data_IF_360716198470
#
_entry.id   IF_360716198470
#
_cell.length_a   1.000
_cell.length_b   1.000
_cell.length_c   1.000
_cell.angle_alpha   90.00
_cell.angle_beta   90.00
_cell.angle_gamma   90.00
#
_symmetry.space_group_name_H-M   'P 1'
#
loop_
_entity.id
_entity.type
_entity.pdbx_description
1 polymer ?
#
# COMPACT_ATOMS: atom_id res chain seq x y z
N UNK A 1 14.40 23.99 11.99
CA UNK A 1 14.21 22.26 11.70
C UNK A 1 12.73 22.58 10.60
N UNK A 2 13.41 22.15 9.21
CA UNK A 2 11.78 21.72 8.78
C UNK A 2 10.91 20.45 9.49
N UNK A 3 9.73 20.57 9.42
CA UNK A 3 8.75 19.20 9.77
C UNK A 3 8.91 18.53 8.59
N UNK A 4 8.83 17.35 8.83
CA UNK A 4 8.86 16.30 7.79
C UNK A 4 7.33 15.82 7.39
N UNK A 5 6.77 16.51 5.96
CA UNK A 5 5.57 16.01 5.52
C UNK A 5 5.10 14.50 5.61
N UNK A 6 4.13 13.89 5.68
CA UNK A 6 2.97 13.19 5.51
C UNK A 6 3.95 12.37 4.36
N UNK A 7 4.27 12.92 3.00
CA UNK A 7 4.47 12.23 2.08
C UNK A 7 5.83 11.74 1.52
N UNK A 8 6.73 12.68 2.19
CA UNK A 8 8.32 12.21 2.49
C UNK A 8 8.04 11.03 3.48
N UNK A 9 7.40 10.97 5.02
CA UNK A 9 7.79 9.84 5.49
C UNK A 9 7.27 8.58 4.89
N UNK A 10 5.96 8.55 4.22
CA UNK A 10 5.89 7.55 3.25
C UNK A 10 6.42 7.14 2.22
N UNK A 11 7.10 8.09 1.75
CA UNK A 11 8.51 7.52 0.80
C UNK A 11 9.68 7.07 1.47
N UNK A 12 10.18 7.66 2.29
CA UNK A 12 11.09 6.97 2.88
C UNK A 12 10.79 5.51 3.39
N UNK A 13 9.91 5.05 3.92
CA UNK A 13 9.27 4.22 4.68
C UNK A 13 9.11 2.99 3.50
N UNK A 14 8.55 3.42 2.55
CA UNK A 14 8.01 2.57 1.18
C UNK A 14 9.46 2.21 0.53
N UNK A 15 10.41 3.00 0.67
CA UNK A 15 11.53 2.65 -0.12
C UNK A 15 12.40 2.09 0.39
N UNK A 16 12.35 2.18 2.32
CA UNK A 16 13.25 1.27 3.26
C UNK A 16 12.22 -0.26 2.75
N UNK A 17 11.23 0.14 2.91
CA UNK A 17 10.52 -1.53 2.93
C UNK A 17 11.05 -2.33 1.21
N UNK A 18 10.64 -1.87 0.47
CA UNK A 18 10.92 -2.27 -0.85
C UNK A 18 12.51 -2.92 -0.90
N UNK A 19 13.58 -1.79 -0.46
CA UNK A 19 15.11 -2.48 -0.62
C UNK A 19 14.85 -3.66 0.21
N UNK A 20 14.35 -3.57 1.43
CA UNK A 20 15.29 -4.56 2.89
C UNK A 20 13.93 -6.15 2.53
N UNK A 21 13.05 -5.66 1.82
CA UNK A 21 12.33 -6.99 1.28
C UNK A 21 12.13 -7.82 0.11
N UNK A 22 13.12 -7.22 -0.91
CA UNK A 22 13.19 -7.91 -2.20
C UNK A 22 13.68 -9.06 -2.76
N UNK A 23 14.71 -9.52 -1.38
CA UNK A 23 14.97 -11.18 -1.74
C UNK A 23 14.40 -12.08 -0.64
N UNK A 24 13.08 -11.47 -0.18
CA UNK A 24 12.56 -12.20 0.75
C UNK A 24 11.52 -13.26 0.67
N UNK A 25 11.16 -14.27 0.58
CA UNK A 25 10.05 -15.03 0.32
C UNK A 25 8.94 -15.68 0.53
N UNK A 26 9.15 -15.18 2.39
CA UNK A 26 7.71 -14.89 3.40
C UNK A 26 6.72 -14.14 2.91
N UNK A 27 5.68 -14.03 3.09
CA UNK A 27 4.94 -12.93 2.48
C UNK A 27 4.24 -12.61 4.02
N UNK A 28 4.41 -13.25 5.32
CA UNK A 28 4.17 -13.29 6.41
C UNK A 28 5.48 -11.86 7.10
N UNK A 29 7.10 -12.56 6.80
CA UNK A 29 8.11 -11.59 7.26
C UNK A 29 7.77 -10.06 6.15
N UNK A 30 7.44 -10.25 5.20
CA UNK A 30 7.26 -8.91 4.04
C UNK A 30 6.28 -7.63 5.05
N UNK A 31 4.72 -8.49 5.52
CA UNK A 31 4.05 -7.64 6.09
C UNK A 31 4.44 -7.13 7.20
N UNK A 32 5.44 -7.92 8.30
CA UNK A 32 5.74 -7.87 9.25
C UNK A 32 6.61 -7.02 9.62
N UNK A 33 7.68 -6.18 8.66
CA UNK A 33 8.54 -5.71 8.52
C UNK A 33 8.33 -4.23 8.85
N UNK A 34 9.17 -3.65 9.65
CA UNK A 34 9.14 -2.33 10.24
C UNK A 34 8.07 -1.07 9.31
N UNK A 35 8.92 -0.76 8.81
CA UNK A 35 8.46 -0.39 7.86
C UNK A 35 6.92 -0.01 7.65
N UNK A 36 7.02 -1.46 7.06
CA UNK A 36 5.28 -1.34 6.40
C UNK A 36 4.01 -0.99 7.56
N UNK A 37 4.78 -2.02 8.62
CA UNK A 37 3.83 -2.04 10.00
C UNK A 37 3.69 0.01 10.13
N UNK A 38 4.69 0.97 9.87
CA UNK A 38 4.97 2.35 10.29
C UNK A 38 3.90 2.80 9.28
N UNK A 39 3.64 2.72 7.76
CA UNK A 39 2.87 2.87 7.21
C UNK A 39 1.21 2.55 7.52
N UNK A 40 1.18 1.12 7.87
CA UNK A 40 -0.25 0.95 8.19
C UNK A 40 -0.55 1.44 9.64
N UNK A 41 0.08 2.11 10.34
CA UNK A 41 -0.08 3.16 11.82
C UNK A 41 -0.27 4.56 11.19
N UNK A 42 0.36 4.45 10.44
CA UNK A 42 -0.04 6.23 9.57
C UNK A 42 -1.38 6.11 9.04
N UNK A 43 -2.40 5.19 9.04
CA UNK A 43 -3.65 5.07 9.04
C UNK A 43 -4.62 5.75 7.85
N UNK A 44 -5.57 6.39 8.23
CA UNK A 44 -6.36 6.66 6.57
C UNK A 44 -5.70 7.54 5.85
N UNK A 45 -5.01 9.06 6.14
CA UNK A 45 -4.22 10.10 5.47
C UNK A 45 -3.48 9.66 4.64
N UNK A 46 -2.76 7.74 4.48
CA UNK A 46 -2.07 7.36 4.01
C UNK A 46 -2.34 6.74 2.27
N UNK A 47 -3.46 6.57 2.62
CA UNK A 47 -4.46 5.72 1.56
C UNK A 47 -4.35 6.61 0.38
N UNK A 48 -4.42 7.66 -0.05
CA UNK A 48 -4.09 8.13 -1.50
C UNK A 48 -2.42 7.73 -1.98
N UNK A 49 -1.44 8.25 -1.21
CA UNK A 49 -0.58 7.72 -1.52
C UNK A 49 -0.11 6.33 -1.46
N UNK A 50 -0.46 5.63 -1.25
CA UNK A 50 -0.23 4.41 -1.20
C UNK A 50 -0.96 3.59 -3.15
N UNK A 51 -2.09 4.43 -3.05
CA UNK A 51 -2.94 4.05 -4.23
C UNK A 51 -2.36 4.76 -5.62
N UNK A 52 -1.57 6.25 -5.26
CA UNK A 52 -0.76 6.91 -6.20
C UNK A 52 0.18 6.15 -6.42
N UNK A 53 0.95 5.08 -5.53
CA UNK A 53 2.80 4.41 -6.13
C UNK A 53 2.28 3.33 -6.67
N UNK A 54 0.69 2.88 -5.59
CA UNK A 54 0.41 1.75 -6.69
C UNK A 54 -0.04 1.49 -8.11
N UNK A 55 -0.64 2.32 -8.39
CA UNK A 55 -0.37 2.77 -10.17
C UNK A 55 0.65 3.18 -10.84
N UNK A 56 1.82 3.37 -10.09
CA UNK A 56 3.19 3.69 -10.88
C UNK A 56 3.65 2.41 -11.20
N UNK A 57 3.59 1.69 -10.08
CA UNK A 57 4.31 -0.23 -10.03
C UNK A 57 3.37 -0.49 -9.11
N UNK A 58 2.89 -1.77 -9.60
CA UNK A 58 1.97 -2.59 -8.94
C UNK A 58 2.57 -3.67 -7.64
N UNK A 59 3.17 -2.54 -6.75
CA UNK A 59 3.58 -3.43 -5.64
C UNK A 59 2.34 -4.21 -4.89
N UNK A 60 2.72 -4.90 -3.56
CA UNK A 60 1.94 -6.19 -2.85
C UNK A 60 1.29 -4.45 -1.80
N UNK A 61 0.84 -3.80 -2.12
CA UNK A 61 0.01 -2.86 -1.22
C UNK A 61 -1.47 -3.04 -0.67
N UNK A 62 -1.77 -4.89 -1.14
CA UNK A 62 -3.07 -4.40 -0.62
C UNK A 62 -3.36 -5.34 0.72
N UNK A 63 -2.31 -5.66 1.01
CA UNK A 63 -2.22 -6.07 2.62
C UNK A 63 -2.57 -4.40 3.28
N UNK A 64 -2.12 -3.36 3.14
CA UNK A 64 -1.75 -2.23 3.67
C UNK A 64 -3.12 -1.66 3.81
N UNK A 65 -4.13 -1.42 2.54
CA UNK A 65 -5.14 -0.57 1.95
C UNK A 65 -6.29 -1.32 2.59
N UNK A 66 -5.99 -2.86 2.60
CA UNK A 66 -7.23 -3.50 3.69
C UNK A 66 -7.06 -3.01 5.11
N UNK A 67 -5.74 -3.48 5.84
CA UNK A 67 -5.84 -3.24 7.49
C UNK A 67 -6.06 -1.74 7.65
N UNK A 68 -5.63 -0.69 6.58
CA UNK A 68 -5.84 0.96 6.58
C UNK A 68 -7.65 0.98 6.90
N UNK A 69 -8.11 0.41 5.94
CA UNK A 69 -9.13 0.93 5.09
C UNK A 69 -10.65 0.04 5.42
N UNK A 70 -10.21 -1.12 5.97
CA UNK A 70 -11.29 -2.28 6.34
C UNK A 70 -12.00 -2.80 5.52
N UNK A 71 -11.60 -2.09 4.39
CA UNK A 71 -12.38 -2.84 3.04
C UNK A 71 -11.05 -3.82 1.83
N UNK A 72 -11.92 -4.50 1.18
CA UNK A 72 -11.08 -5.09 0.28
C UNK A 72 -12.32 -5.17 -1.38
N UNK A 73 -12.05 -4.52 -2.40
CA UNK A 73 -13.12 -4.20 -3.13
C UNK A 73 -12.31 -5.28 -4.12
N UNK A 74 -11.65 -6.01 -4.21
CA UNK A 74 -11.00 -7.16 -5.40
C UNK A 74 -12.49 -8.34 -5.08
N UNK A 75 -13.15 -8.66 -6.13
CA UNK A 75 -14.20 -9.98 -6.13
C UNK A 75 -13.08 -10.92 -6.32
N UNK A 76 -14.13 -12.13 -5.09
CA UNK A 76 -13.09 -13.68 -5.53
C UNK A 76 -12.29 -13.84 -6.73
N UNK A 77 -12.71 -13.87 -7.88
CA UNK A 77 -12.67 -14.33 -8.74
C UNK A 77 -11.74 -13.73 -9.26
N UNK A 78 -10.84 -12.62 -9.31
CA UNK A 78 -9.89 -11.81 -9.24
C UNK A 78 -8.69 -11.67 -8.11
N UNK A 79 -8.74 -12.05 -7.20
CA UNK A 79 -7.98 -12.76 -6.37
C UNK A 79 -6.64 -14.14 -6.78
N UNK A 80 -5.57 -13.21 -6.70
CA UNK A 80 -4.51 -13.65 -7.05
C UNK A 80 -4.14 -13.13 -9.03
N UNK A 81 -5.23 -12.10 -9.71
CA UNK A 81 -4.36 -11.73 -10.65
C UNK A 81 -4.39 -10.29 -10.18
N UNK A 82 -2.93 -10.06 -9.52
CA UNK A 82 -2.31 -8.70 -9.59
C UNK A 82 -3.08 -7.40 -10.33
N UNK A 83 -2.90 -7.46 -11.79
CA UNK A 83 -3.42 -6.56 -12.63
C UNK A 83 -4.74 -5.69 -12.00
N UNK A 84 -5.83 -7.30 -12.17
CA UNK A 84 -6.91 -6.97 -11.26
C UNK A 84 -7.31 -6.82 -9.95
N UNK A 85 -6.36 -6.91 -9.45
CA UNK A 85 -6.80 -6.24 -7.89
C UNK A 85 -6.18 -5.02 -7.89
N UNK A 86 -4.93 -4.71 -8.89
CA UNK A 86 -4.88 -2.56 -8.41
C UNK A 86 -5.83 -2.29 -9.53
N UNK A 87 -6.97 -2.61 -10.63
CA UNK A 87 -7.75 -2.08 -11.09
C UNK A 87 -8.69 -2.13 -10.03
N UNK A 88 -9.10 -2.74 -9.14
CA UNK A 88 -9.91 -2.63 -8.14
C UNK A 88 -9.73 -1.44 -7.14
N UNK A 89 -8.97 -1.91 -6.88
CA UNK A 89 -8.11 -0.62 -5.89
C UNK A 89 -8.04 0.89 -6.38
N UNK A 90 -7.36 0.87 -7.56
CA UNK A 90 -7.82 2.43 -7.65
C UNK A 90 -9.34 2.82 -8.51
N UNK A 91 -9.95 2.01 -8.81
CA UNK A 91 -11.39 1.93 -9.03
C UNK A 91 -12.12 2.58 -7.82
N UNK A 92 -11.85 1.50 -6.92
CA UNK A 92 -12.42 2.03 -5.14
C UNK A 92 -11.82 3.51 -4.85
N UNK A 93 -10.28 3.90 -5.04
CA UNK A 93 -9.97 4.95 -4.47
C UNK A 93 -10.61 6.27 -5.95
N UNK A 94 -10.85 5.81 -6.40
CA UNK A 94 -11.60 6.90 -7.09
C UNK A 94 -13.11 7.05 -6.72
N UNK A 95 -13.76 6.24 -6.37
CA UNK A 95 -14.77 6.00 -5.53
C UNK A 95 -15.33 6.61 -4.59
N UNK A 96 -14.26 6.77 -3.75
CA UNK A 96 -14.15 7.39 -2.35
C UNK A 96 -13.04 9.08 -2.14
N UNK A 97 -12.69 9.52 -3.93
CA UNK A 97 -12.07 10.62 -3.84
C UNK A 97 -10.68 10.70 -3.14
N UNK A 98 -10.16 9.34 -3.65
CA UNK A 98 -8.74 9.25 -3.05
C UNK A 98 -8.08 9.33 -4.07
N UNK A 99 -8.31 9.25 -5.31
CA UNK A 99 -7.56 9.78 -6.34
C UNK A 99 -8.59 10.39 -7.87
#
# INVERSE_FOLDING_TARGET
MTRETLAQKFRALADAWQEQTAHISSPTTIAMHPAYQQIIGMGRPVVPLILQDMSKEPKQWFWALTSITGVNPVPRQDQGRIKKMVEAWLYWGMEEGYL
#
